data_IF_424861900636
#
_entry.id   IF_424861900636
#
_cell.length_a   1.000
_cell.length_b   1.000
_cell.length_c   1.000
_cell.angle_alpha   90.00
_cell.angle_beta   90.00
_cell.angle_gamma   90.00
#
_symmetry.space_group_name_H-M   'P 1'
#
loop_
_entity.id
_entity.type
_entity.pdbx_description
1 polymer ?
#
# COMPACT_ATOMS: atom_id res chain seq x y z
N UNK A 1 0.22 4.34 -1.12
CA UNK A 1 -0.54 4.80 -0.43
C UNK A 1 -0.21 5.60 0.98
N UNK A 2 -0.87 6.14 1.03
CA UNK A 2 -0.71 6.91 2.90
C UNK A 2 -1.54 6.88 3.69
N UNK A 3 -0.66 5.48 5.11
CA UNK A 3 -1.11 5.66 6.08
C UNK A 3 -0.70 6.71 7.19
N UNK A 4 -2.30 6.89 8.29
CA UNK A 4 -2.00 7.66 8.87
C UNK A 4 -2.06 7.06 10.42
N UNK A 5 -1.57 7.30 11.38
CA UNK A 5 -1.99 6.86 12.61
C UNK A 5 -2.14 7.89 13.44
N UNK A 6 -3.28 8.18 14.72
CA UNK A 6 -3.40 9.16 15.62
C UNK A 6 -3.55 8.87 16.63
N UNK A 7 -3.14 9.54 17.76
CA UNK A 7 -3.40 8.84 18.90
C UNK A 7 -4.97 10.03 19.29
N UNK A 8 -5.41 8.89 19.98
CA UNK A 8 -6.40 9.06 21.43
C UNK A 8 -5.91 9.77 22.44
N UNK A 9 -6.88 11.35 22.64
CA UNK A 9 -7.08 12.45 23.32
C UNK A 9 -8.53 12.50 24.30
N UNK A 10 -9.06 11.75 24.35
CA UNK A 10 -10.18 11.37 24.72
C UNK A 10 -11.30 10.67 24.07
N UNK A 11 -12.38 10.60 24.63
CA UNK A 11 -13.49 9.59 23.61
C UNK A 11 -14.16 10.04 22.80
N UNK A 12 -13.61 9.56 21.37
CA UNK A 12 -13.89 9.92 20.01
C UNK A 12 -13.00 10.88 19.70
N UNK A 13 -11.88 11.58 20.17
CA UNK A 13 -10.92 13.33 20.24
C UNK A 13 -9.52 12.11 19.80
N UNK A 14 -9.01 12.89 18.65
CA UNK A 14 -7.58 12.30 18.03
C UNK A 14 -6.69 13.71 18.27
N UNK A 15 -5.85 13.06 18.71
CA UNK A 15 -4.66 14.63 18.96
C UNK A 15 -3.54 14.40 17.20
N UNK A 16 -4.29 15.48 16.52
CA UNK A 16 -3.39 15.26 14.95
C UNK A 16 -2.14 15.69 15.09
N UNK A 17 -1.60 16.66 15.79
CA UNK A 17 -0.32 16.99 16.05
C UNK A 17 0.80 16.13 16.43
N UNK A 18 0.09 14.81 16.94
CA UNK A 18 1.18 13.70 17.16
C UNK A 18 0.73 12.43 16.36
N UNK A 19 0.18 13.17 15.11
CA UNK A 19 0.07 11.61 14.01
C UNK A 19 1.35 11.10 13.47
N UNK A 20 1.44 9.85 13.09
CA UNK A 20 2.45 9.28 12.41
C UNK A 20 2.32 8.47 10.79
N UNK A 21 3.34 9.00 10.56
CA UNK A 21 2.81 8.64 8.83
C UNK A 21 3.89 7.38 8.02
N UNK A 22 3.14 6.63 7.54
CA UNK A 22 3.93 5.09 6.84
C UNK A 22 3.21 5.03 5.84
N UNK A 23 4.23 5.07 4.83
CA UNK A 23 4.15 5.29 3.17
C UNK A 23 3.97 3.30 3.02
N UNK A 24 2.76 3.05 1.99
CA UNK A 24 3.08 1.95 0.97
C UNK A 24 3.29 2.06 -0.32
N UNK A 25 4.68 1.16 -0.38
CA UNK A 25 5.08 0.93 -2.05
C UNK A 25 3.55 0.01 -2.71
N UNK A 26 3.74 -0.02 -4.05
CA UNK A 26 3.08 -0.83 -5.10
C UNK A 26 2.86 -1.98 -4.40
N UNK A 27 4.52 -2.83 -3.98
CA UNK A 27 4.31 -4.03 -3.48
C UNK A 27 4.12 -4.80 -2.20
N UNK A 28 4.18 -3.45 -1.29
CA UNK A 28 3.57 -3.80 -0.39
C UNK A 28 2.12 -3.64 0.27
N UNK A 29 1.47 -2.64 -0.69
CA UNK A 29 -0.19 -2.31 -0.85
C UNK A 29 -0.33 -4.11 -1.42
N UNK A 30 0.46 -4.59 -2.44
CA UNK A 30 0.47 -6.30 -2.80
C UNK A 30 0.07 -7.34 -1.47
N UNK A 31 1.11 -6.63 -0.41
CA UNK A 31 1.55 -7.96 0.70
C UNK A 31 0.25 -7.34 1.36
N UNK A 32 -0.67 -6.60 1.70
CA UNK A 32 -1.89 -6.50 2.61
C UNK A 32 -3.04 -7.24 1.71
N UNK A 33 -3.06 -7.56 -0.03
CA UNK A 33 -3.95 -7.58 -0.61
C UNK A 33 -3.66 -8.95 -0.30
N UNK A 34 -2.99 -9.81 -0.14
CA UNK A 34 -2.37 -11.41 -0.01
C UNK A 34 -2.72 -11.93 0.98
N UNK A 35 -3.04 -10.88 2.03
CA UNK A 35 -2.62 -11.58 3.61
C UNK A 35 -3.99 -12.49 3.76
N UNK A 36 -3.33 -13.78 4.31
CA UNK A 36 -4.80 -14.72 5.10
C UNK A 36 -5.13 -14.32 6.38
N UNK A 37 -6.17 -14.98 6.51
CA UNK A 37 -6.72 -15.11 7.75
C UNK A 37 -5.58 -15.17 8.82
N UNK A 38 -4.91 -15.81 8.82
CA UNK A 38 -3.47 -16.39 9.88
C UNK A 38 -2.40 -15.53 9.50
N UNK A 39 -2.32 -14.71 8.71
CA UNK A 39 -0.80 -14.42 8.03
C UNK A 39 -0.52 -13.53 9.35
N UNK A 40 0.77 -13.02 8.80
CA UNK A 40 1.19 -11.82 9.67
C UNK A 40 2.04 -11.01 8.49
N UNK A 41 2.30 -9.57 8.18
CA UNK A 41 2.68 -8.77 7.82
C UNK A 41 3.59 -7.97 7.92
N UNK A 42 4.93 -7.80 8.00
CA UNK A 42 5.97 -6.87 8.88
C UNK A 42 6.59 -5.58 8.02
N UNK A 43 6.56 -4.24 7.90
CA UNK A 43 7.36 -3.70 6.75
C UNK A 43 8.43 -2.83 7.67
N UNK A 44 9.07 -2.74 7.26
CA UNK A 44 10.45 -2.03 7.36
C UNK A 44 10.52 -0.82 6.72
N UNK A 45 10.87 0.91 7.44
CA UNK A 45 11.02 1.81 6.69
C UNK A 45 12.18 2.77 7.62
N UNK A 46 13.23 3.18 6.81
CA UNK A 46 14.27 4.23 7.12
C UNK A 46 13.98 4.71 6.57
N UNK A 47 13.48 6.41 6.99
CA UNK A 47 13.34 7.65 6.12
C UNK A 47 15.03 7.85 5.25
N UNK A 48 16.04 7.48 6.26
CA UNK A 48 17.40 8.27 5.69
C UNK A 48 18.26 7.15 5.39
N UNK A 49 17.39 5.83 4.86
CA UNK A 49 18.09 4.78 4.48
C UNK A 49 19.00 5.39 2.72
N UNK A 50 20.23 4.45 2.47
CA UNK A 50 21.59 5.00 1.84
C UNK A 50 21.94 6.84 1.98
N UNK A 51 22.01 7.30 3.45
CA UNK A 51 22.15 8.54 3.69
C UNK A 51 23.42 7.88 4.99
N UNK A 52 24.12 8.82 5.64
CA UNK A 52 24.75 9.24 6.67
C UNK A 52 23.88 9.11 7.66
N UNK A 53 22.83 9.33 7.80
CA UNK A 53 21.99 9.38 9.06
C UNK A 53 20.83 7.42 8.99
N UNK A 54 21.24 7.17 8.33
CA UNK A 54 20.61 5.57 8.06
C UNK A 54 20.52 5.40 9.84
N UNK A 55 19.86 3.87 9.63
CA UNK A 55 18.92 3.42 11.42
C UNK A 55 18.72 4.71 12.51
N UNK A 56 19.20 5.88 12.39
CA UNK A 56 18.36 7.19 13.21
C UNK A 56 16.75 7.01 13.31
N UNK A 57 16.65 7.22 12.78
CA UNK A 57 14.88 6.96 12.38
C UNK A 57 14.42 5.36 11.87
N UNK A 58 13.61 4.66 12.66
CA UNK A 58 13.03 3.27 11.89
C UNK A 58 11.72 3.31 11.93
N UNK A 59 10.83 2.79 11.19
CA UNK A 59 9.45 2.68 11.01
C UNK A 59 9.17 1.21 10.85
N UNK A 60 8.71 0.61 11.49
CA UNK A 60 7.74 -0.84 11.54
C UNK A 60 6.96 -0.98 11.23
N UNK A 61 5.72 -1.13 10.46
CA UNK A 61 4.12 -1.58 10.69
C UNK A 61 4.55 -2.87 10.66
N UNK A 62 3.04 -3.33 11.68
CA UNK A 62 3.18 -4.78 11.73
C UNK A 62 1.72 -4.77 11.41
N UNK A 63 1.16 -6.59 10.73
CA UNK A 63 -0.42 -6.50 10.74
C UNK A 63 -0.35 -7.87 11.44
N UNK A 64 -0.65 -8.23 12.26
CA UNK A 64 -1.22 -9.36 12.74
C UNK A 64 -2.58 -10.10 12.91
N UNK A 65 -3.01 -11.19 12.64
CA UNK A 65 -4.52 -11.65 13.51
C UNK A 65 -4.64 -11.34 14.65
N UNK A 66 -5.64 -11.61 15.23
CA UNK A 66 -6.37 -11.43 16.56
C UNK A 66 -6.51 -12.87 16.76
N UNK A 67 -5.53 -13.27 18.16
CA UNK A 67 -5.62 -14.82 18.33
C UNK A 67 -7.03 -15.31 18.80
N UNK A 68 -8.22 -14.65 18.30
CA UNK A 68 -9.81 -15.27 18.70
C UNK A 68 -10.09 -15.12 17.15
N UNK A 69 -9.46 -14.83 15.99
CA UNK A 69 -10.05 -15.11 14.37
C UNK A 69 -10.80 -13.80 13.98
N UNK A 70 -11.45 -12.72 15.09
CA UNK A 70 -12.05 -11.74 14.88
C UNK A 70 -11.45 -10.67 13.68
N UNK A 71 -10.06 -10.69 13.90
CA UNK A 71 -9.72 -9.33 12.70
C UNK A 71 -8.35 -9.31 12.78
N UNK A 72 -7.88 -8.47 12.58
CA UNK A 72 -6.37 -7.72 12.70
C UNK A 72 -5.94 -6.60 13.42
N UNK A 73 -4.88 -6.63 14.29
CA UNK A 73 -4.06 -5.67 15.20
C UNK A 73 -3.30 -5.12 14.20
N UNK A 74 -3.31 -3.85 13.53
CA UNK A 74 -2.46 -3.06 13.08
C UNK A 74 -1.40 -1.97 13.73
N UNK A 75 -0.12 -2.33 13.99
CA UNK A 75 0.73 -1.38 15.19
C UNK A 75 1.82 -0.73 13.54
N UNK A 76 1.91 0.59 14.32
CA UNK A 76 3.19 1.39 14.21
C UNK A 76 4.02 1.80 14.87
N UNK A 77 5.22 1.00 15.15
CA UNK A 77 6.52 1.79 15.81
C UNK A 77 7.03 2.29 15.10
N UNK A 78 7.83 4.06 15.61
CA UNK A 78 8.23 4.72 15.14
C UNK A 78 9.50 4.70 16.47
N UNK A 79 10.71 4.29 15.99
CA UNK A 79 11.93 4.61 16.73
C UNK A 79 12.78 6.24 15.76
N UNK A 80 13.01 6.84 16.94
CA UNK A 80 13.64 8.32 16.77
C UNK A 80 14.83 8.37 17.76
N UNK A 81 15.77 7.75 17.11
CA UNK A 81 17.07 7.93 17.84
C UNK A 81 18.12 9.36 18.31
N UNK A 82 17.37 10.31 17.37
CA UNK A 82 17.57 11.59 17.71
C UNK A 82 17.28 12.37 18.17
N UNK A 83 15.91 12.32 18.41
CA UNK A 83 14.82 12.98 19.19
C UNK A 83 14.39 11.97 20.27
N UNK A 84 15.38 10.81 20.53
CA UNK A 84 15.17 10.26 21.90
C UNK A 84 13.70 9.59 22.06
N UNK A 85 12.76 9.47 20.65
CA UNK A 85 11.51 8.98 21.20
C UNK A 85 10.79 7.67 20.57
N UNK A 86 10.73 7.01 20.96
CA UNK A 86 9.49 5.52 20.96
C UNK A 86 8.13 5.65 20.90
N UNK A 87 7.69 5.74 19.43
CA UNK A 87 5.90 6.15 19.20
C UNK A 87 5.59 4.62 19.35
N UNK A 88 4.22 4.00 19.45
CA UNK A 88 4.22 2.76 19.28
C UNK A 88 2.27 3.05 19.26
N UNK A 89 1.46 3.16 17.86
CA UNK A 89 -0.22 3.20 18.01
C UNK A 89 -0.28 2.19 17.15
N UNK A 90 -1.50 1.64 18.16
CA UNK A 90 -2.02 0.35 17.45
C UNK A 90 -3.45 0.04 17.50
N UNK A 91 -4.19 -0.13 16.28
CA UNK A 91 -5.31 -0.17 15.75
C UNK A 91 -6.01 -1.47 15.92
N UNK A 92 -6.91 -1.69 16.68
CA UNK A 92 -7.92 -2.94 16.37
C UNK A 92 -8.58 -2.80 15.23
N UNK A 93 -8.79 -3.85 14.08
CA UNK A 93 -9.47 -3.91 12.90
C UNK A 93 -10.32 -5.15 12.68
N UNK A 94 -11.95 -4.78 12.61
CA UNK A 94 -12.43 -6.18 12.42
C UNK A 94 -11.77 -6.83 11.40
N UNK A 95 -12.83 -7.91 11.12
CA UNK A 95 -12.61 -8.72 9.63
C UNK A 95 -13.28 -7.88 8.66
N UNK A 96 -14.45 -7.28 8.58
CA UNK A 96 -14.91 -6.49 7.77
C UNK A 96 -14.36 -5.08 7.07
N UNK A 97 -13.72 -4.69 8.33
CA UNK A 97 -12.88 -3.62 7.83
C UNK A 97 -11.75 -3.79 7.15
N UNK A 98 -11.33 -4.68 7.41
CA UNK A 98 -10.07 -5.32 6.53
C UNK A 98 -10.43 -5.58 5.11
N UNK A 99 -11.72 -6.26 4.98
CA UNK A 99 -11.83 -6.50 3.88
C UNK A 99 -12.31 -5.39 2.73
N UNK A 100 -12.74 -4.41 3.42
CA UNK A 100 -12.48 -2.72 2.79
C UNK A 100 -11.79 -2.20 2.07
N UNK A 101 -10.26 -2.27 3.34
CA UNK A 101 -8.85 -2.18 2.84
C UNK A 101 -8.75 -2.95 1.91
N UNK A 102 -8.96 -3.70 1.70
CA UNK A 102 -8.63 -4.89 0.54
C UNK A 102 -8.91 -4.57 -0.61
N UNK A 103 -10.05 -4.57 -0.29
CA UNK A 103 -11.06 -3.72 -1.92
C UNK A 103 -10.23 -2.71 -2.34
N UNK A 104 -10.14 -1.28 -1.38
CA UNK A 104 -10.08 -0.39 -1.99
C UNK A 104 -8.58 -0.30 -2.27
N UNK A 105 -7.40 -1.26 -1.76
CA UNK A 105 -6.16 -1.91 -1.98
C UNK A 105 -5.84 -2.20 -3.56
N UNK A 106 -6.91 -3.16 -4.28
CA UNK A 106 -7.28 -3.82 -5.03
C UNK A 106 -7.49 -2.62 -6.44
N UNK A 107 -8.80 -2.05 -5.86
CA UNK A 107 -9.06 -0.84 -6.50
C UNK A 107 -7.76 0.16 -7.02
N UNK A 108 -7.33 1.05 -5.80
CA UNK A 108 -6.16 1.72 -6.36
C UNK A 108 -4.88 1.12 -6.48
N UNK A 109 -4.53 -0.05 -6.78
CA UNK A 109 -3.00 -0.75 -7.10
C UNK A 109 -2.80 -0.35 -8.65
N UNK A 110 -3.69 -0.74 -9.59
CA UNK A 110 -3.70 -0.86 -11.02
C UNK A 110 -3.13 0.94 -11.26
N UNK A 111 -3.95 2.17 -10.62
CA UNK A 111 -3.82 3.63 -10.37
C UNK A 111 -2.38 3.85 -9.94
N UNK A 112 -2.20 3.11 -9.12
CA UNK A 112 -0.87 3.48 -8.43
C UNK A 112 0.31 3.11 -9.32
N UNK A 113 0.33 1.86 -9.97
CA UNK A 113 0.95 1.40 -11.35
C UNK A 113 0.94 2.52 -12.49
N UNK A 114 -0.34 3.13 -12.73
CA UNK A 114 -0.31 3.98 -14.20
C UNK A 114 -0.78 3.10 -14.96
N UNK A 115 -1.61 2.09 -14.87
CA UNK A 115 -1.62 1.01 -15.33
C UNK A 115 -3.25 1.28 -16.74
N UNK A 116 -4.35 1.88 -15.52
CA UNK A 116 -5.44 2.79 -15.93
C UNK A 116 -5.02 4.01 -17.16
N UNK A 117 -4.33 4.50 -17.03
CA UNK A 117 -4.07 5.33 -18.10
C UNK A 117 -3.80 4.72 -19.64
N UNK A 118 -2.95 3.28 -19.60
CA UNK A 118 -2.96 2.55 -20.85
C UNK A 118 -4.41 2.24 -20.82
N UNK A 119 -5.06 1.80 -20.15
CA UNK A 119 -6.39 0.91 -20.43
C UNK A 119 -7.37 1.82 -20.89
N UNK A 120 -7.41 3.06 -20.46
CA UNK A 120 -8.14 4.04 -20.88
C UNK A 120 -8.17 4.65 -22.45
N UNK A 121 -6.51 4.94 -22.64
CA UNK A 121 -6.40 5.03 -24.10
C UNK A 121 -6.50 3.55 -25.16
N UNK A 122 -6.78 2.87 -24.95
CA UNK A 122 -7.65 1.81 -25.68
C UNK A 122 -8.69 1.99 -25.90
N UNK A 123 -9.26 2.34 -24.66
CA UNK A 123 -10.93 2.14 -24.91
C UNK A 123 -11.33 3.43 -25.56
N UNK A 124 -10.56 5.18 -25.53
CA UNK A 124 -10.88 5.19 -26.21
C UNK A 124 -10.96 5.74 -28.41
N UNK A 125 -9.73 4.58 -28.28
CA UNK A 125 -9.61 4.46 -29.50
C UNK A 125 -10.73 3.33 -29.72
N UNK A 126 -11.40 2.97 -29.47
CA UNK A 126 -12.42 2.08 -29.70
C UNK A 126 -13.55 2.50 -29.84
N UNK A 127 -14.13 3.78 -29.11
CA UNK A 127 -15.13 3.96 -29.45
C UNK A 127 -15.95 5.30 -29.76
N UNK A 128 -14.82 5.82 -31.25
CA UNK A 128 -14.46 7.07 -31.74
C UNK A 128 -14.04 6.69 -33.06
N UNK A 129 -15.05 6.59 -34.26
CA UNK A 129 -14.32 6.48 -35.59
C UNK A 129 -13.21 6.57 -36.64
N UNK A 130 -12.92 5.41 -37.09
CA UNK A 130 -12.12 5.91 -38.46
C UNK A 130 -10.74 5.46 -38.39
N UNK A 131 -10.17 4.21 -38.91
CA UNK A 131 -8.79 3.75 -39.19
C UNK A 131 -8.09 4.31 -39.76
N UNK A 132 -6.84 4.80 -39.32
CA UNK A 132 -5.78 4.33 -39.97
C UNK A 132 -5.87 2.82 -39.47
N UNK A 133 -5.29 1.42 -40.03
CA UNK A 133 -5.44 0.12 -39.34
C UNK A 133 -4.05 0.12 -38.29
N UNK A 134 -4.45 0.41 -37.35
CA UNK A 134 -3.59 -0.42 -36.31
C UNK A 134 -4.16 -1.55 -35.94
N UNK A 135 -3.82 -2.87 -36.57
CA UNK A 135 -4.00 -4.15 -37.08
C UNK A 135 -3.17 -4.38 -36.05
N UNK A 136 -4.16 -4.88 -34.73
CA UNK A 136 -3.21 -5.51 -33.62
C UNK A 136 -3.12 -6.93 -34.63
N UNK A 137 -2.25 -7.07 -35.01
CA UNK A 137 -1.88 -8.53 -35.35
C UNK A 137 -1.83 -9.31 -34.05
N UNK A 138 -2.55 -10.58 -34.43
CA UNK A 138 -2.36 -11.42 -33.73
C UNK A 138 -0.83 -12.12 -33.41
N UNK A 139 -0.10 -11.88 -34.38
CA UNK A 139 1.27 -12.47 -34.76
C UNK A 139 2.13 -11.66 -34.35
N UNK A 140 2.27 -9.95 -34.08
CA UNK A 140 2.97 -9.14 -33.21
C UNK A 140 3.53 -9.30 -31.93
N UNK A 141 2.46 -10.25 -31.08
CA UNK A 141 2.49 -10.82 -29.82
C UNK A 141 3.85 -11.43 -29.79
N UNK A 142 3.61 -12.68 -31.09
CA UNK A 142 4.98 -13.55 -30.91
C UNK A 142 6.30 -12.73 -31.55
N UNK A 143 5.99 -12.32 -32.41
CA UNK A 143 6.85 -11.20 -33.45
C UNK A 143 7.81 -10.23 -32.10
N UNK A 144 7.55 -9.79 -31.33
CA UNK A 144 8.05 -9.65 -30.19
C UNK A 144 8.87 -10.14 -28.95
N UNK A 145 8.75 -10.83 -28.93
CA UNK A 145 9.72 -11.80 -28.09
C UNK A 145 10.89 -12.28 -28.74
N UNK A 146 11.02 -12.50 -30.36
CA UNK A 146 12.15 -12.70 -31.19
C UNK A 146 12.75 -11.97 -32.17
N UNK A 147 12.33 -10.81 -31.98
CA UNK A 147 13.27 -9.49 -32.40
C UNK A 147 14.44 -9.03 -31.61
N UNK A 148 15.71 -9.43 -31.98
CA UNK A 148 16.64 -9.21 -31.31
C UNK A 148 17.86 -8.76 -32.05
#
# INVERSE_FOLDING_TARGET
MMLKFTPAIGERKYDWEKRQLFALSPTEVGSLISLGSNDTCELFHDPSMLSSNAGQVRKSLTVKPHSTGGGYMISLTVVNNILKTKDYISVPFTTAEFAVVKAACSYALPHIMGWDRVTEKVEKVNSGRRTPDIKFDRGQLMDSEWDK
#
